data_IF_472319168990
#
_entry.id   IF_472319168990
#
_cell.length_a   1.000
_cell.length_b   1.000
_cell.length_c   1.000
_cell.angle_alpha   90.00
_cell.angle_beta   90.00
_cell.angle_gamma   90.00
#
_symmetry.space_group_name_H-M   'P 1'
#
loop_
_entity.id
_entity.type
_entity.pdbx_description
1 polymer ?
#
# COMPACT_ATOMS: atom_id res chain seq x y z
N UNK A 1 41.17 -37.74 -20.86
CA UNK A 1 40.89 -38.52 -19.43
C UNK A 1 41.36 -37.82 -18.04
N UNK A 2 40.90 -37.08 -17.63
CA UNK A 2 40.48 -36.86 -15.93
C UNK A 2 42.28 -35.56 -15.61
N UNK A 3 41.69 -34.63 -15.28
CA UNK A 3 41.12 -33.95 -14.21
C UNK A 3 41.99 -34.25 -13.15
N UNK A 4 42.94 -33.55 -12.03
CA UNK A 4 42.74 -33.66 -10.82
C UNK A 4 43.87 -32.30 -10.87
N UNK A 5 43.47 -31.56 -9.31
CA UNK A 5 43.69 -30.99 -8.80
C UNK A 5 44.04 -28.92 -8.72
N UNK A 6 42.83 -28.80 -8.20
CA UNK A 6 42.74 -27.47 -7.25
C UNK A 6 41.44 -27.16 -6.48
N UNK A 7 41.36 -28.40 -5.88
CA UNK A 7 39.93 -28.11 -4.45
C UNK A 7 40.74 -28.62 -3.43
N UNK A 8 41.47 -27.73 -2.71
CA UNK A 8 42.09 -27.96 -1.56
C UNK A 8 42.19 -26.22 -0.58
N UNK A 9 41.72 -25.57 -1.00
CA UNK A 9 40.78 -23.95 -0.94
C UNK A 9 39.72 -24.10 0.34
N UNK A 10 38.74 -24.68 -0.47
CA UNK A 10 37.41 -25.00 0.05
C UNK A 10 36.97 -25.64 1.00
N UNK A 11 37.90 -26.39 1.57
CA UNK A 11 37.30 -27.36 2.71
C UNK A 11 37.74 -27.41 4.36
N UNK A 12 37.97 -25.83 4.56
CA UNK A 12 38.27 -25.71 5.96
C UNK A 12 37.05 -24.29 6.27
N UNK A 13 36.03 -24.17 5.76
CA UNK A 13 35.23 -23.64 6.67
C UNK A 13 33.97 -24.23 6.58
N UNK A 14 33.37 -25.04 6.22
CA UNK A 14 32.04 -25.97 6.31
C UNK A 14 32.43 -27.38 7.27
N UNK A 15 32.23 -27.03 8.53
CA UNK A 15 32.64 -28.28 9.78
C UNK A 15 31.72 -27.34 10.38
N UNK A 16 30.70 -27.52 11.11
CA UNK A 16 30.05 -27.65 12.31
C UNK A 16 28.08 -27.43 11.50
N UNK A 17 27.71 -28.54 11.56
CA UNK A 17 26.34 -28.66 11.71
C UNK A 17 25.11 -28.84 12.61
N UNK A 18 24.59 -27.37 12.53
CA UNK A 18 23.55 -27.44 13.89
C UNK A 18 22.17 -27.49 12.42
N UNK A 19 21.65 -28.69 13.00
CA UNK A 19 20.35 -29.48 12.08
C UNK A 19 18.88 -28.24 12.74
N UNK A 20 18.41 -28.01 11.17
CA UNK A 20 17.24 -27.23 11.14
C UNK A 20 16.07 -27.89 10.25
N UNK A 21 15.33 -27.88 10.88
CA UNK A 21 14.34 -29.10 9.83
C UNK A 21 13.21 -28.46 9.20
N UNK A 22 13.20 -28.40 7.69
CA UNK A 22 12.33 -28.03 6.60
C UNK A 22 11.49 -26.80 7.33
N UNK A 23 10.80 -25.75 6.60
CA UNK A 23 9.25 -25.49 6.27
C UNK A 23 9.43 -24.75 5.21
N UNK A 24 9.39 -24.61 3.98
CA UNK A 24 8.76 -24.43 2.39
C UNK A 24 9.09 -22.90 2.33
N UNK A 25 10.45 -23.21 1.64
CA UNK A 25 10.86 -22.25 0.52
C UNK A 25 10.05 -21.64 -0.79
N UNK A 26 9.51 -21.33 -1.13
CA UNK A 26 9.02 -20.88 -2.90
C UNK A 26 9.57 -19.52 -3.12
N UNK A 27 11.28 -19.62 -3.49
CA UNK A 27 11.70 -18.44 -4.72
C UNK A 27 12.76 -19.31 -4.86
N UNK A 28 12.94 -19.43 -6.12
CA UNK A 28 14.15 -19.87 -7.39
C UNK A 28 13.49 -19.99 -8.47
N UNK A 29 13.08 -19.06 -9.02
CA UNK A 29 14.52 -18.58 -10.57
C UNK A 29 14.48 -16.70 -10.16
N UNK A 30 16.02 -16.53 -10.00
CA UNK A 30 16.11 -15.25 -10.86
C UNK A 30 17.67 -15.53 -10.97
N UNK A 31 18.16 -15.62 -12.68
CA UNK A 31 19.65 -15.73 -12.95
C UNK A 31 20.44 -14.32 -13.01
N UNK A 32 21.37 -14.17 -11.84
CA UNK A 32 21.79 -12.62 -12.27
C UNK A 32 21.82 -12.54 -10.53
N UNK A 33 22.77 -12.54 -10.14
CA UNK A 33 22.98 -12.04 -8.63
C UNK A 33 23.60 -10.46 -8.27
N UNK A 34 22.34 -10.35 -7.40
CA UNK A 34 22.73 -9.15 -6.47
C UNK A 34 22.39 -9.45 -4.89
N UNK A 35 23.18 -10.18 -4.38
CA UNK A 35 23.22 -10.38 -2.77
C UNK A 35 22.81 -9.03 -2.17
N UNK A 36 21.66 -9.11 -1.36
CA UNK A 36 21.05 -8.13 -0.60
C UNK A 36 21.51 -8.10 0.37
N UNK A 37 22.55 -7.02 1.22
CA UNK A 37 22.52 -7.06 2.69
C UNK A 37 21.56 -6.52 3.24
N UNK A 38 20.51 -6.96 3.64
CA UNK A 38 19.10 -6.48 4.02
C UNK A 38 19.25 -5.81 5.06
N UNK A 39 19.02 -4.43 5.25
CA UNK A 39 18.53 -4.12 6.54
C UNK A 39 17.05 -4.50 6.39
N UNK A 40 16.77 -4.50 8.09
CA UNK A 40 15.44 -4.89 8.29
C UNK A 40 14.42 -4.38 7.86
N UNK A 41 13.92 -4.54 6.63
CA UNK A 41 12.23 -3.78 6.41
C UNK A 41 11.58 -3.72 7.97
N UNK A 42 10.85 -2.25 7.75
CA UNK A 42 9.78 -2.25 8.82
C UNK A 42 9.04 -3.33 8.64
N UNK A 43 8.26 -3.56 9.63
CA UNK A 43 7.06 -4.68 9.86
C UNK A 43 5.96 -4.34 10.31
N UNK A 44 4.63 -4.87 9.07
CA UNK A 44 3.08 -5.27 9.67
C UNK A 44 3.27 -6.22 9.95
N UNK A 45 2.68 -6.49 11.82
CA UNK A 45 2.31 -7.43 11.89
C UNK A 45 1.45 -7.69 12.22
N UNK A 46 0.12 -6.91 12.17
CA UNK A 46 -1.59 -7.09 12.17
C UNK A 46 -1.85 -6.74 10.53
N UNK A 47 -2.43 -6.92 9.91
CA UNK A 47 -3.42 -6.73 8.48
C UNK A 47 -4.15 -7.75 8.45
N UNK A 48 -5.71 -6.34 9.20
CA UNK A 48 -6.81 -7.32 9.15
C UNK A 48 -7.80 -6.40 7.91
N UNK A 49 -8.36 -6.52 7.10
CA UNK A 49 -8.79 -5.69 6.24
C UNK A 49 -10.32 -7.03 6.07
N UNK A 50 -10.36 -7.83 6.32
CA UNK A 50 -12.05 -8.46 6.57
C UNK A 50 -12.00 -9.42 5.24
N UNK A 51 -11.85 -9.08 4.32
CA UNK A 51 -11.53 -9.48 3.00
C UNK A 51 -11.42 -10.78 2.51
N UNK A 52 -10.39 -11.41 3.73
CA UNK A 52 -9.86 -13.10 3.09
C UNK A 52 -10.87 -13.96 4.17
N UNK A 53 -11.87 -13.17 4.58
CA UNK A 53 -12.59 -14.01 5.80
C UNK A 53 -13.66 -15.16 4.85
N UNK A 54 -13.64 -16.49 5.20
CA UNK A 54 -14.55 -16.88 4.74
C UNK A 54 -15.89 -16.87 5.58
N UNK A 55 -16.65 -16.46 4.79
CA UNK A 55 -18.48 -15.84 4.78
C UNK A 55 -19.24 -17.40 4.92
N UNK A 56 -20.22 -17.28 5.98
CA UNK A 56 -21.44 -18.09 5.36
C UNK A 56 -22.48 -17.18 4.72
N UNK A 57 -22.92 -18.74 4.00
CA UNK A 57 -23.95 -18.42 2.81
C UNK A 57 -25.07 -17.75 3.49
N UNK A 58 -25.50 -16.49 3.06
CA UNK A 58 -26.81 -15.42 4.02
C UNK A 58 -26.97 -14.11 3.24
N UNK A 59 -27.38 -13.69 4.08
CA UNK A 59 -28.09 -12.27 3.71
C UNK A 59 -28.45 -11.70 5.38
N UNK A 60 -26.96 -10.85 5.92
CA UNK A 60 -26.09 -10.62 5.11
C UNK A 60 -25.40 -12.31 5.29
N UNK A 61 -24.00 -12.41 4.36
CA UNK A 61 -23.15 -13.17 4.26
C UNK A 61 -22.15 -12.37 5.49
N UNK A 62 -21.52 -13.55 6.51
CA UNK A 62 -20.95 -13.25 7.78
C UNK A 62 -20.06 -13.91 8.28
N UNK A 63 -19.22 -14.10 9.17
CA UNK A 63 -18.82 -14.79 10.20
C UNK A 63 -18.49 -14.41 11.81
N UNK A 64 -18.33 -15.42 12.73
CA UNK A 64 -18.31 -14.95 13.84
C UNK A 64 -16.83 -15.22 14.10
N UNK A 65 -15.59 -15.87 13.31
CA UNK A 65 -14.57 -16.75 13.62
C UNK A 65 -13.79 -15.66 12.58
N UNK A 66 -12.99 -14.70 13.29
CA UNK A 66 -12.12 -14.04 12.68
C UNK A 66 -10.69 -14.85 13.11
N UNK A 67 -9.55 -15.21 12.45
CA UNK A 67 -8.38 -15.82 12.93
C UNK A 67 -7.48 -15.19 13.48
N UNK A 68 -7.10 -15.10 14.64
CA UNK A 68 -6.17 -14.52 15.52
C UNK A 68 -6.90 -13.90 16.65
N UNK A 69 -8.23 -13.57 16.10
CA UNK A 69 -8.50 -12.93 17.65
C UNK A 69 -9.86 -13.14 18.11
N UNK A 70 -10.25 -13.16 19.06
CA UNK A 70 -11.14 -12.95 19.82
C UNK A 70 -12.33 -12.25 20.36
N UNK A 71 -13.59 -12.93 20.45
CA UNK A 71 -14.65 -12.00 20.42
C UNK A 71 -14.96 -12.46 22.30
N UNK A 72 -15.80 -10.81 22.51
CA UNK A 72 -16.05 -11.21 24.14
C UNK A 72 -17.58 -10.35 23.71
N UNK A 73 -18.76 -11.52 23.85
CA UNK A 73 -20.08 -11.03 24.28
C UNK A 73 -20.53 -11.09 25.46
N UNK A 74 -19.65 -11.57 26.61
CA UNK A 74 -20.06 -12.00 27.94
C UNK A 74 -21.14 -10.24 28.67
N UNK A 75 -20.10 -9.26 27.85
CA UNK A 75 -21.19 -7.85 28.43
C UNK A 75 -22.60 -7.78 27.70
N UNK A 76 -23.24 -8.92 26.72
CA UNK A 76 -24.13 -8.63 25.87
C UNK A 76 -25.73 -9.16 26.98
N UNK A 77 -26.87 -8.40 27.14
CA UNK A 77 -27.73 -8.75 27.81
C UNK A 77 -28.30 -10.03 27.03
N UNK A 78 -28.39 -10.05 26.44
CA UNK A 78 -28.82 -11.26 25.32
C UNK A 78 -28.35 -11.80 23.92
N UNK A 79 -28.39 -12.86 23.30
CA UNK A 79 -28.05 -13.94 22.14
C UNK A 79 -28.81 -12.83 20.92
N UNK A 80 -28.57 -12.52 19.67
CA UNK A 80 -29.60 -12.21 18.81
C UNK A 80 -29.80 -13.46 18.27
N UNK A 81 -31.05 -13.99 17.38
CA UNK A 81 -31.45 -14.80 17.10
C UNK A 81 -30.76 -15.00 15.47
N UNK A 82 -30.41 -14.10 15.08
CA UNK A 82 -30.24 -13.51 14.07
C UNK A 82 -28.29 -13.71 14.17
N UNK A 83 -27.27 -14.84 13.80
CA UNK A 83 -26.46 -14.60 14.59
C UNK A 83 -24.91 -13.50 13.14
N UNK A 84 -25.75 -13.25 12.41
CA UNK A 84 -25.24 -12.14 11.82
C UNK A 84 -25.00 -10.73 12.76
N UNK A 85 -25.95 -10.22 13.51
CA UNK A 85 -25.86 -9.64 14.55
C UNK A 85 -25.45 -10.18 15.80
N UNK A 86 -25.03 -11.01 16.02
CA UNK A 86 -24.57 -11.98 17.23
C UNK A 86 -23.26 -10.57 18.40
N UNK A 87 -23.77 -9.59 18.90
CA UNK A 87 -22.81 -8.54 18.71
C UNK A 87 -22.11 -8.29 17.76
N UNK A 88 -20.62 -7.57 17.57
CA UNK A 88 -19.65 -7.47 16.80
C UNK A 88 -19.46 -8.55 15.86
N UNK A 89 -19.48 -8.25 14.53
CA UNK A 89 -19.71 -9.43 13.21
C UNK A 89 -18.77 -8.85 12.06
N UNK A 90 -17.68 -9.72 11.57
CA UNK A 90 -17.26 -9.63 10.26
C UNK A 90 -18.46 -10.10 8.96
N UNK A 91 -18.83 -9.18 8.42
CA UNK A 91 -19.51 -9.65 7.71
C UNK A 91 -19.68 -9.01 5.78
N UNK A 92 -20.43 -9.29 4.85
CA UNK A 92 -20.50 -8.33 3.74
C UNK A 92 -20.82 -7.20 4.03
N UNK A 93 -20.55 -6.18 3.76
CA UNK A 93 -21.65 -4.72 4.12
C UNK A 93 -22.83 -4.31 2.99
N UNK A 94 -22.53 -4.54 2.21
CA UNK A 94 -23.48 -4.61 0.75
C UNK A 94 -25.08 -5.30 1.37
N UNK A 95 -24.93 -6.15 1.40
CA UNK A 95 -25.78 -7.09 2.07
C UNK A 95 -25.92 -6.38 3.28
N UNK A 96 -25.28 -6.18 4.48
CA UNK A 96 -26.09 -5.71 5.35
C UNK A 96 -26.63 -4.78 5.13
N UNK A 97 -26.17 -3.74 4.28
CA UNK A 97 -26.82 -2.75 3.51
C UNK A 97 -28.34 -2.71 3.14
N UNK A 98 -28.04 -3.60 2.31
CA UNK A 98 -29.35 -4.35 1.77
C UNK A 98 -30.04 -4.74 2.77
N UNK A 99 -29.90 -5.52 3.72
CA UNK A 99 -31.17 -6.10 4.59
C UNK A 99 -31.52 -5.03 5.40
N UNK A 100 -31.05 -3.63 6.12
CA UNK A 100 -31.63 -3.38 7.47
C UNK A 100 -31.56 -1.68 6.23
N UNK A 101 -31.32 -1.63 5.21
CA UNK A 101 -32.33 -0.27 4.34
C UNK A 101 -30.58 0.78 4.41
N UNK A 102 -31.14 1.62 3.82
CA UNK A 102 -30.75 2.67 3.42
C UNK A 102 -31.03 3.91 4.86
N UNK A 103 -30.64 3.68 5.86
CA UNK A 103 -31.00 4.29 6.91
C UNK A 103 -29.52 5.48 7.37
N UNK A 104 -30.31 6.96 6.99
CA UNK A 104 -28.82 7.74 7.29
C UNK A 104 -27.96 7.77 6.12
N UNK A 105 -27.83 7.21 4.96
CA UNK A 105 -26.61 7.02 4.05
C UNK A 105 -26.20 5.92 4.43
N UNK A 106 -26.69 5.13 5.11
CA UNK A 106 -25.68 3.90 5.29
C UNK A 106 -25.07 3.00 3.74
N UNK A 107 -25.45 3.47 3.09
CA UNK A 107 -24.84 3.32 1.26
C UNK A 107 -23.98 4.40 0.71
N UNK A 108 -23.76 5.79 1.58
CA UNK A 108 -22.61 6.43 1.85
C UNK A 108 -21.39 6.41 2.14
N UNK A 109 -21.57 5.58 2.69
CA UNK A 109 -19.99 4.77 3.56
C UNK A 109 -18.82 4.76 2.39
N UNK A 110 -18.65 6.07 2.41
CA UNK A 110 -17.17 5.75 1.34
C UNK A 110 -16.01 5.75 2.57
N UNK A 111 -15.86 5.41 3.34
CA UNK A 111 -14.61 4.92 3.94
C UNK A 111 -14.24 3.59 4.72
N UNK A 112 -15.43 2.30 4.55
CA UNK A 112 -15.19 1.28 4.49
C UNK A 112 -14.29 0.95 2.89
N UNK A 113 -13.25 0.13 2.52
CA UNK A 113 -12.74 -0.39 1.60
C UNK A 113 -12.70 -1.67 1.20
N UNK A 114 -13.76 -2.64 0.62
CA UNK A 114 -13.66 -3.36 0.32
C UNK A 114 -15.37 -3.92 0.27
N UNK A 115 -15.71 -5.66 0.69
CA UNK A 115 -16.84 -6.10 0.24
C UNK A 115 -17.25 -6.02 1.69
N UNK A 116 -15.94 -6.36 2.71
CA UNK A 116 -16.26 -7.01 4.28
C UNK A 116 -15.81 -6.22 4.90
N UNK A 117 -16.50 -6.07 6.45
CA UNK A 117 -16.12 -5.11 7.50
C UNK A 117 -16.23 -5.73 8.92
N UNK A 118 -16.22 -5.39 10.00
CA UNK A 118 -16.33 -5.33 11.58
C UNK A 118 -17.34 -4.50 11.68
N UNK A 119 -18.37 -5.33 11.75
CA UNK A 119 -19.41 -4.37 12.28
C UNK A 119 -20.39 -4.91 13.23
N UNK A 120 -20.83 -3.52 14.12
CA UNK A 120 -21.28 -3.75 15.64
C UNK A 120 -22.67 -2.58 15.11
N UNK A 121 -23.98 -3.69 15.11
CA UNK A 121 -25.05 -3.24 14.86
C UNK A 121 -26.34 -2.96 15.87
N UNK A 122 -26.32 -2.43 16.92
CA UNK A 122 -27.22 -2.35 17.97
C UNK A 122 -28.69 -2.25 17.31
N UNK A 123 -29.39 -1.54 16.99
CA UNK A 123 -30.39 -1.73 15.84
C UNK A 123 -31.14 -3.07 15.42
N UNK A 124 -29.60 -3.75 14.67
CA UNK A 124 -30.05 -4.48 14.21
C UNK A 124 -30.41 -6.15 15.19
N UNK A 125 -28.98 -5.59 15.89
CA UNK A 125 -29.35 -6.73 17.83
C UNK A 125 -30.31 -6.70 18.09
N UNK A 126 -31.31 -5.61 18.35
CA UNK A 126 -32.35 -5.17 18.85
C UNK A 126 -33.53 -5.76 18.27
N UNK A 127 -33.70 -5.52 17.01
CA UNK A 127 -34.44 -6.44 16.14
C UNK A 127 -34.36 -7.93 16.09
N UNK A 128 -33.41 -8.26 16.49
CA UNK A 128 -33.40 -9.71 16.61
C UNK A 128 -33.04 -10.23 17.98
N UNK A 129 -32.74 -9.63 19.01
CA UNK A 129 -32.87 -10.26 19.99
C UNK A 129 -33.77 -10.80 21.06
N UNK A 130 -34.24 -12.00 21.64
CA UNK A 130 -35.36 -12.20 22.35
C UNK A 130 -35.40 -11.73 23.80
N UNK A 131 -35.74 -10.69 24.02
CA UNK A 131 -35.48 -10.22 25.63
C UNK A 131 -36.23 -8.67 25.38
N UNK A 132 -36.63 -8.24 26.27
CA UNK A 132 -36.91 -6.38 26.89
C UNK A 132 -35.87 -5.91 27.22
N UNK A 133 -34.86 -5.47 26.18
CA UNK A 133 -33.91 -4.55 26.74
C UNK A 133 -33.21 -3.98 27.43
N UNK A 134 -32.10 -4.60 27.17
CA UNK A 134 -30.79 -3.03 27.45
C UNK A 134 -29.38 -4.33 27.74
N UNK A 135 -28.69 -3.51 26.65
CA UNK A 135 -26.77 -3.87 26.87
C UNK A 135 -26.12 -4.63 25.99
N UNK A 136 -25.84 -4.22 24.49
CA UNK A 136 -25.34 -4.24 23.77
C UNK A 136 -23.57 -4.37 24.04
N UNK A 137 -22.84 -4.73 24.12
CA UNK A 137 -21.87 -4.96 24.56
C UNK A 137 -20.95 -6.05 24.27
N UNK A 138 -20.22 -5.33 22.94
CA UNK A 138 -19.48 -6.81 22.22
C UNK A 138 -18.53 -6.28 21.99
N UNK A 139 -16.91 -7.01 22.54
CA UNK A 139 -15.68 -6.58 21.97
C UNK A 139 -15.12 -7.93 20.92
N UNK A 140 -13.83 -7.28 20.19
CA UNK A 140 -13.01 -8.13 19.76
C UNK A 140 -11.57 -7.70 20.20
N UNK A 141 -10.65 -8.34 20.46
CA UNK A 141 -9.37 -8.71 20.59
C UNK A 141 -8.34 -9.34 20.14
N UNK A 142 -7.52 -9.30 19.61
CA UNK A 142 -6.33 -9.75 19.27
C UNK A 142 -4.82 -9.24 19.86
N UNK A 143 -3.93 -10.62 20.37
CA UNK A 143 -2.80 -10.42 21.06
C UNK A 143 -1.76 -10.53 20.13
N UNK A 144 -0.84 -8.88 20.00
CA UNK A 144 0.34 -9.05 18.98
C UNK A 144 1.59 -8.75 19.40
N UNK A 145 2.81 -10.08 18.93
CA UNK A 145 4.05 -9.74 19.41
C UNK A 145 4.76 -8.43 18.90
N UNK A 146 5.16 -7.61 19.54
CA UNK A 146 5.74 -6.43 18.95
C UNK A 146 7.38 -5.96 19.35
N UNK A 147 7.64 -7.26 19.69
CA UNK A 147 8.75 -7.22 19.85
C UNK A 147 10.19 -7.32 18.64
N UNK A 148 9.80 -7.09 17.35
CA UNK A 148 10.41 -6.23 16.40
C UNK A 148 10.22 -5.13 16.43
N UNK A 149 9.48 -4.27 16.76
CA UNK A 149 9.35 -3.11 16.74
C UNK A 149 10.03 -2.38 17.43
N UNK A 150 10.86 -1.27 16.92
CA UNK A 150 11.70 -0.22 17.83
C UNK A 150 10.97 0.34 18.63
N UNK A 151 11.28 0.88 20.02
CA UNK A 151 10.12 1.50 21.22
C UNK A 151 9.88 2.90 20.56
N UNK A 152 9.01 3.53 20.71
CA UNK A 152 8.39 4.57 20.30
C UNK A 152 7.88 4.89 18.62
N UNK A 153 8.31 3.14 17.93
CA UNK A 153 8.11 3.33 16.71
C UNK A 153 6.82 2.72 16.14
N UNK A 154 5.82 2.28 16.85
CA UNK A 154 4.98 1.09 17.46
C UNK A 154 3.55 1.97 17.02
N UNK A 155 2.74 1.71 15.85
CA UNK A 155 1.89 2.48 15.49
C UNK A 155 0.67 1.30 15.31
N UNK A 156 -0.60 1.84 15.54
CA UNK A 156 -2.09 1.05 15.46
C UNK A 156 -2.68 2.24 14.19
N UNK A 157 -3.04 1.53 13.07
CA UNK A 157 -4.10 2.50 11.94
C UNK A 157 -5.39 1.51 11.81
N UNK A 158 -6.34 1.79 11.70
CA UNK A 158 -7.68 1.78 10.77
C UNK A 158 -8.71 2.61 9.89
N UNK A 159 -9.70 1.93 9.55
CA UNK A 159 -10.94 3.22 9.32
C UNK A 159 -12.14 2.75 9.92
N UNK A 160 -12.81 3.86 10.26
CA UNK A 160 -13.58 3.89 10.93
C UNK A 160 -15.41 4.29 10.27
N UNK A 161 -16.27 4.14 10.83
CA UNK A 161 -17.84 4.92 10.75
C UNK A 161 -18.17 4.69 12.76
N UNK A 162 -18.56 5.43 12.67
CA UNK A 162 -19.50 5.76 13.76
C UNK A 162 -21.06 6.47 13.90
N UNK A 163 -21.97 5.86 13.42
CA UNK A 163 -23.33 6.49 13.45
C UNK A 163 -23.82 6.49 14.80
N UNK A 164 -24.22 7.86 15.82
CA UNK A 164 -24.42 7.93 16.83
C UNK A 164 -25.86 8.40 16.81
N UNK A 165 -26.54 7.28 18.01
CA UNK A 165 -28.05 7.41 18.54
C UNK A 165 -28.13 7.46 19.69
N UNK A 166 -28.39 7.99 20.68
CA UNK A 166 -29.11 7.99 22.14
C UNK A 166 -27.34 7.66 22.76
N UNK A 167 -28.04 6.14 23.51
CA UNK A 167 -26.37 6.22 24.10
C UNK A 167 -25.61 4.96 23.62
N UNK A 168 -24.49 5.07 23.43
CA UNK A 168 -23.64 4.34 22.51
C UNK A 168 -22.07 4.60 22.65
N UNK A 169 -20.79 3.89 22.61
CA UNK A 169 -20.05 4.22 23.16
C UNK A 169 -18.93 3.78 21.85
N UNK A 170 -18.39 3.51 20.74
CA UNK A 170 -17.35 3.20 19.96
C UNK A 170 -16.06 3.30 20.70
N UNK A 171 -15.07 2.52 20.54
CA UNK A 171 -14.15 2.13 21.59
C UNK A 171 -12.69 1.67 20.66
N UNK A 172 -11.52 1.85 20.92
CA UNK A 172 -10.73 0.86 20.45
C UNK A 172 -9.35 1.30 21.03
N UNK A 173 -8.70 0.41 21.75
CA UNK A 173 -8.20 0.70 23.00
C UNK A 173 -6.55 -0.26 22.98
N UNK A 174 -5.76 0.03 23.36
CA UNK A 174 -4.54 -0.97 23.66
C UNK A 174 -4.11 -1.16 24.69
N UNK A 175 -3.42 -2.68 25.47
CA UNK A 175 -2.82 -2.96 26.69
C UNK A 175 -1.99 -3.57 26.47
N UNK A 176 -0.55 -3.60 27.45
CA UNK A 176 0.21 -4.07 27.25
C UNK A 176 0.57 -4.76 28.85
N UNK A 177 -0.40 -5.11 29.17
CA UNK A 177 -0.28 -5.93 30.23
C UNK A 177 -1.47 -7.07 30.60
N UNK A 178 -1.63 -7.32 29.27
CA UNK A 178 -2.24 -8.92 28.87
C UNK A 178 -3.76 -8.47 29.15
N UNK A 179 -4.41 -7.18 28.89
CA UNK A 179 -5.66 -6.66 29.14
C UNK A 179 -6.58 -6.60 30.81
N UNK A 180 -5.52 -5.68 31.27
CA UNK A 180 -5.88 -5.70 32.58
C UNK A 180 -6.41 -4.15 32.49
N UNK A 181 -5.47 -3.23 31.80
CA UNK A 181 -5.65 -1.96 31.70
C UNK A 181 -5.86 -1.60 30.21
N UNK A 182 -6.63 -0.77 30.22
CA UNK A 182 -6.15 -0.64 28.67
C UNK A 182 -6.61 1.16 28.69
N UNK A 183 -5.73 1.55 27.27
CA UNK A 183 -5.27 2.98 26.93
C UNK A 183 -6.67 3.20 25.87
N UNK A 184 -7.19 3.91 26.04
CA UNK A 184 -8.34 4.07 24.65
C UNK A 184 -7.28 5.09 23.87
N UNK A 185 -7.29 4.72 22.69
CA UNK A 185 -6.90 5.29 21.44
C UNK A 185 -8.40 6.10 20.17
N UNK A 186 -9.19 5.14 20.05
CA UNK A 186 -10.24 6.42 19.79
C UNK A 186 -11.61 5.96 20.85
N UNK A 187 -12.08 7.15 20.88
CA UNK A 187 -13.57 7.39 21.98
C UNK A 187 -14.07 8.09 21.55
N UNK A 188 -15.34 7.02 20.79
CA UNK A 188 -16.55 7.69 19.44
C UNK A 188 -17.86 7.77 20.54
N UNK A 189 -18.39 8.56 21.74
CA UNK A 189 -19.31 9.00 22.53
C UNK A 189 -20.27 9.69 21.75
N UNK A 190 -21.69 8.89 22.36
CA UNK A 190 -22.97 9.13 21.22
C UNK A 190 -23.24 10.67 22.55
N UNK A 191 -23.07 10.45 24.44
CA UNK A 191 -22.98 12.12 25.00
C UNK A 191 -22.03 13.04 24.63
N UNK A 192 -20.83 12.73 23.78
CA UNK A 192 -20.54 13.90 23.13
C UNK A 192 -20.31 14.45 22.47
N UNK A 193 -21.00 13.21 21.45
CA UNK A 193 -20.80 13.79 20.13
C UNK A 193 -22.25 13.95 19.29
N UNK A 194 -23.84 14.06 20.12
CA UNK A 194 -24.63 14.01 19.59
C UNK A 194 -24.78 12.91 18.26
N UNK A 195 -26.24 13.14 17.89
CA UNK A 195 -26.31 11.84 16.82
C UNK A 195 -26.16 12.78 15.85
N UNK A 196 -25.16 11.40 15.02
CA UNK A 196 -24.12 12.51 13.88
C UNK A 196 -23.19 10.79 13.62
N UNK A 197 -22.74 11.48 11.99
CA UNK A 197 -21.95 10.27 11.21
C UNK A 197 -20.48 10.73 11.29
N UNK A 198 -19.85 10.14 12.02
CA UNK A 198 -18.20 10.27 11.97
C UNK A 198 -17.67 9.13 11.65
N UNK A 199 -16.76 9.46 10.90
CA UNK A 199 -16.07 8.38 9.66
C UNK A 199 -14.65 9.16 9.97
N UNK A 200 -13.75 7.99 10.45
CA UNK A 200 -11.87 7.95 9.86
C UNK A 200 -11.31 7.62 8.59
N UNK A 201 -10.90 7.53 7.83
CA UNK A 201 -10.10 6.67 6.63
C UNK A 201 -8.69 6.87 7.58
N UNK A 202 -8.01 5.46 7.53
CA UNK A 202 -6.27 5.34 7.97
C UNK A 202 -5.90 6.26 9.22
N UNK A 203 -6.62 6.48 10.28
CA UNK A 203 -6.78 6.97 11.51
C UNK A 203 -5.37 6.53 12.17
N UNK A 204 -4.48 7.22 12.08
CA UNK A 204 -2.88 6.34 12.43
C UNK A 204 -2.96 6.80 13.68
N UNK A 205 -2.57 6.08 15.18
CA UNK A 205 -2.40 6.65 16.67
C UNK A 205 -0.88 5.67 16.98
N UNK A 206 0.05 6.75 17.59
CA UNK A 206 1.82 6.30 17.89
C UNK A 206 2.14 5.93 19.00
N UNK A 207 2.61 5.09 19.24
CA UNK A 207 3.33 4.83 20.58
C UNK A 207 4.22 6.36 20.83
N UNK A 208 3.66 6.59 21.72
CA UNK A 208 4.61 8.08 22.80
C UNK A 208 3.93 8.93 22.17
N UNK A 209 3.43 9.23 21.13
CA UNK A 209 2.46 10.10 20.87
C UNK A 209 0.63 10.37 21.81
N UNK A 210 0.05 8.95 20.91
CA UNK A 210 -1.25 8.61 21.10
C UNK A 210 -1.49 7.63 22.49
N UNK A 211 -0.36 6.91 22.94
CA UNK A 211 -0.74 6.07 23.58
C UNK A 211 0.76 5.45 24.69
N UNK A 212 0.56 5.47 25.67
CA UNK A 212 2.19 5.47 26.44
C UNK A 212 3.01 4.16 26.33
N UNK A 213 4.22 4.48 26.52
CA UNK A 213 5.21 3.43 25.96
C UNK A 213 4.96 2.51 26.49
N UNK A 214 4.73 1.04 25.92
CA UNK A 214 4.76 -0.16 26.12
C UNK A 214 5.78 -0.68 27.15
N UNK A 215 4.85 -1.32 28.22
CA UNK A 215 5.39 -2.10 29.04
C UNK A 215 5.46 -3.36 28.87
N UNK A 216 5.36 -3.99 27.96
CA UNK A 216 5.39 -5.38 27.23
C UNK A 216 5.36 -5.38 26.05
N UNK A 217 5.68 -6.29 25.54
CA UNK A 217 6.28 -7.08 24.17
C UNK A 217 5.07 -7.37 23.89
N UNK A 218 3.98 -7.97 24.49
CA UNK A 218 2.68 -8.58 24.08
C UNK A 218 1.62 -7.29 23.67
N UNK A 219 1.25 -6.99 23.08
CA UNK A 219 0.12 -6.11 23.06
C UNK A 219 -1.05 -6.40 22.72
N UNK A 220 -2.40 -6.18 23.52
CA UNK A 220 -3.46 -6.59 23.19
C UNK A 220 -4.25 -5.17 22.22
N UNK A 221 -4.72 -5.58 21.68
CA UNK A 221 -5.49 -4.61 20.71
C UNK A 221 -6.85 -5.06 20.77
N UNK A 222 -7.73 -4.27 21.11
CA UNK A 222 -9.49 -4.32 21.36
C UNK A 222 -9.85 -3.58 20.75
N UNK A 223 -11.25 -3.67 20.10
CA UNK A 223 -11.82 -3.02 19.20
C UNK A 223 -13.45 -3.14 19.71
N UNK A 224 -14.50 -2.36 19.99
CA UNK A 224 -15.73 -2.49 20.84
C UNK A 224 -16.67 -1.75 20.27
N UNK A 225 -18.16 -2.21 20.54
CA UNK A 225 -19.00 -1.13 21.02
C UNK A 225 -19.89 -1.69 22.34
N UNK A 226 -19.94 -0.33 23.17
CA UNK A 226 -20.54 -0.69 24.59
C UNK A 226 -21.79 0.47 24.49
N UNK A 227 -22.41 -0.11 26.02
CA UNK A 227 -23.73 1.03 26.46
C UNK A 227 -24.70 1.34 25.07
N UNK A 228 -24.62 0.67 24.23
CA UNK A 228 -25.91 0.84 23.27
C UNK A 228 -26.76 -0.48 23.45
N UNK A 229 -28.04 -0.15 22.80
CA UNK A 229 -29.31 -1.16 22.97
C UNK A 229 -30.03 -0.92 21.19
N UNK A 230 -31.20 -0.07 20.66
CA UNK A 230 -31.47 0.00 19.96
C UNK A 230 -31.33 1.56 19.35
N UNK A 231 -29.76 1.61 19.08
CA UNK A 231 -28.90 2.32 18.67
C UNK A 231 -28.14 1.97 17.31
N UNK A 232 -27.51 3.07 16.97
CA UNK A 232 -27.06 2.54 15.36
C UNK A 232 -25.78 2.12 15.29
N UNK A 233 -24.78 2.14 14.30
CA UNK A 233 -23.38 1.20 14.70
C UNK A 233 -22.08 2.17 14.82
N UNK A 234 -21.00 0.95 15.03
CA UNK A 234 -19.69 1.50 14.81
C UNK A 234 -19.01 0.14 13.52
N UNK A 235 -18.86 0.52 12.87
CA UNK A 235 -18.00 -0.14 12.07
C UNK A 235 -16.57 -0.17 11.56
N UNK A 236 -15.50 -0.91 11.68
CA UNK A 236 -14.22 -1.07 11.79
C UNK A 236 -13.70 -1.83 10.58
N UNK A 237 -12.58 -0.94 9.95
CA UNK A 237 -12.29 -1.59 8.70
C UNK A 237 -10.16 -1.33 8.44
N UNK A 238 -9.87 -1.95 7.59
CA UNK A 238 -8.27 -1.62 7.20
C UNK A 238 -7.23 -1.78 8.80
N UNK A 239 -7.62 -2.83 9.47
CA UNK A 239 -6.86 -2.78 10.92
C UNK A 239 -5.34 -3.20 10.81
N UNK A 240 -4.68 -2.16 10.93
CA UNK A 240 -3.30 -2.53 10.81
C UNK A 240 -2.07 -2.06 12.11
N UNK A 241 -1.51 -2.98 12.66
CA UNK A 241 -0.39 -2.76 13.46
C UNK A 241 1.08 -2.94 13.23
N UNK A 242 2.20 -2.07 13.67
CA UNK A 242 3.56 -2.33 12.68
C UNK A 242 4.07 -0.91 13.61
N UNK A 243 5.42 -1.18 12.54
CA UNK A 243 6.35 0.05 12.55
C UNK A 243 5.95 1.17 11.97
N UNK A 244 5.85 2.41 12.12
CA UNK A 244 4.98 3.74 12.03
C UNK A 244 5.28 4.03 10.68
N UNK A 245 6.84 3.84 10.29
CA UNK A 245 6.62 4.09 8.71
C UNK A 245 6.41 3.48 8.57
N UNK A 246 6.12 2.72 8.05
CA UNK A 246 5.11 1.10 7.23
C UNK A 246 3.64 1.12 7.50
N UNK A 247 3.14 1.34 8.72
CA UNK A 247 1.39 1.37 8.70
C UNK A 247 1.24 3.10 8.41
N UNK A 248 2.12 3.94 8.53
CA UNK A 248 1.74 5.52 7.76
C UNK A 248 1.73 5.43 6.06
N UNK A 249 3.10 4.51 5.63
CA UNK A 249 3.29 4.05 4.41
C UNK A 249 2.36 3.07 3.76
N UNK A 250 1.34 2.54 4.13
CA UNK A 250 0.88 1.58 4.12
C UNK A 250 -0.26 1.95 2.46
N UNK A 251 -0.21 2.05 1.74
CA UNK A 251 -0.51 2.91 0.51
C UNK A 251 -1.86 1.55 0.15
N UNK A 252 -2.84 2.15 -0.65
CA UNK A 252 -3.76 1.01 -1.00
C UNK A 252 -3.96 1.35 -2.35
N UNK A 253 -3.58 1.31 -3.91
CA UNK A 253 -4.48 1.27 -4.60
C UNK A 253 -4.93 0.01 -4.60
N UNK A 254 -6.35 -0.03 -4.90
CA UNK A 254 -7.07 -1.11 -5.44
C UNK A 254 -7.07 -1.29 -6.69
N UNK A 255 -7.35 -2.62 -7.23
CA UNK A 255 -7.43 -3.33 -8.31
C UNK A 255 -9.35 -3.25 -7.94
N UNK A 256 -10.23 -2.98 -8.76
CA UNK A 256 -11.61 -3.01 -9.37
C UNK A 256 -11.57 -3.75 -10.73
N UNK A 257 -12.27 -5.01 -10.15
CA UNK A 257 -12.80 -5.54 -11.20
C UNK A 257 -14.23 -5.98 -11.30
N UNK A 258 -15.08 -5.63 -12.34
CA UNK A 258 -16.02 -5.17 -12.78
C UNK A 258 -16.90 -7.40 -12.58
N UNK A 259 -18.31 -7.32 -12.69
CA UNK A 259 -18.81 -8.15 -13.29
C UNK A 259 -18.63 -8.95 -15.00
N UNK A 260 -18.43 -7.97 -15.87
CA UNK A 260 -18.29 -7.93 -17.68
C UNK A 260 -16.64 -7.94 -17.34
N UNK A 261 -16.12 -8.59 -16.37
CA UNK A 261 -14.27 -8.53 -16.51
C UNK A 261 -13.30 -7.39 -16.40
N UNK A 262 -13.94 -6.03 -16.61
CA UNK A 262 -13.36 -4.70 -16.63
C UNK A 262 -12.27 -4.72 -15.45
N UNK A 263 -10.85 -4.35 -15.41
CA UNK A 263 -10.17 -4.29 -14.78
C UNK A 263 -9.55 -2.42 -14.49
N UNK A 264 -9.58 -1.80 -13.37
CA UNK A 264 -9.11 -1.18 -13.03
C UNK A 264 -8.24 -0.76 -11.60
N UNK A 265 -7.12 0.06 -11.83
CA UNK A 265 -6.03 0.50 -10.23
C UNK A 265 -6.89 2.04 -10.56
N UNK A 266 -7.29 1.73 -8.98
CA UNK A 266 -7.81 3.22 -8.35
C UNK A 266 -7.38 3.28 -7.22
N UNK A 267 -6.67 4.66 -6.72
CA UNK A 267 -6.35 5.35 -5.86
C UNK A 267 -7.72 5.32 -5.03
N UNK A 268 -7.77 4.40 -4.02
CA UNK A 268 -8.84 4.72 -2.72
C UNK A 268 -8.38 5.42 -1.48
N UNK A 269 -7.05 5.83 -1.72
CA UNK A 269 -6.28 7.16 -0.46
C UNK A 269 -7.05 8.43 -0.41
N UNK A 270 -6.43 8.67 0.77
CA UNK A 270 -7.19 10.15 0.93
C UNK A 270 -5.90 11.39 0.42
N UNK A 271 -4.80 10.18 0.01
CA UNK A 271 -3.38 11.01 -0.53
C UNK A 271 -3.01 10.72 -1.66
N UNK A 272 -2.26 11.45 -2.68
CA UNK A 272 -2.23 11.05 -3.88
C UNK A 272 -0.86 9.82 -3.55
N UNK A 273 -1.50 9.36 -4.43
CA UNK A 273 -0.13 7.57 -4.20
C UNK A 273 0.98 7.82 -5.75
N UNK A 274 1.88 7.50 -5.50
CA UNK A 274 3.13 7.12 -6.73
C UNK A 274 3.24 5.98 -6.62
N UNK A 275 3.32 5.36 -7.95
CA UNK A 275 3.69 4.03 -7.80
C UNK A 275 4.32 3.67 -9.87
N UNK A 276 5.37 2.97 -9.51
CA UNK A 276 6.17 2.95 -10.87
C UNK A 276 6.22 0.90 -11.56
N UNK A 277 5.85 0.13 -10.26
CA UNK A 277 5.71 -0.93 -10.59
C UNK A 277 4.34 -1.64 -10.00
N UNK A 278 3.83 -2.34 -10.80
CA UNK A 278 2.76 -3.48 -10.72
C UNK A 278 2.19 -4.66 -10.72
N UNK A 279 2.10 -5.43 -10.29
CA UNK A 279 1.63 -7.09 -10.85
C UNK A 279 0.19 -7.49 -9.91
N UNK A 280 -0.16 -8.19 -11.06
CA UNK A 280 -1.79 -8.95 -10.87
C UNK A 280 -1.45 -10.42 -11.37
N UNK A 281 -1.42 -11.34 -10.46
CA UNK A 281 -1.56 -12.47 -10.15
C UNK A 281 -3.10 -13.35 -9.95
N UNK A 282 -3.01 -14.78 -10.97
CA UNK A 282 -4.60 -15.40 -10.28
C UNK A 282 -3.46 -17.24 -10.57
N UNK A 283 -3.87 -17.62 -8.89
CA UNK A 283 -3.37 -19.36 -9.18
C UNK A 283 -4.22 -20.07 -10.02
N UNK A 284 -5.68 -19.56 -10.51
CA UNK A 284 -6.71 -20.47 -11.19
C UNK A 284 -6.51 -19.95 -12.55
N UNK A 285 -5.64 -18.99 -13.09
CA UNK A 285 -5.41 -18.48 -14.56
C UNK A 285 -6.86 -17.92 -14.54
N UNK A 286 -7.47 -17.19 -13.88
CA UNK A 286 -8.32 -16.09 -14.27
C UNK A 286 -8.20 -14.67 -14.45
N UNK A 287 -6.86 -14.87 -15.44
CA UNK A 287 -6.66 -13.26 -15.96
C UNK A 287 -7.00 -13.94 -17.54
N UNK A 288 -6.96 -12.71 -18.39
CA UNK A 288 -7.36 -12.27 -19.84
C UNK A 288 -5.91 -11.63 -20.49
N UNK A 289 -4.97 -12.00 -20.62
CA UNK A 289 -4.05 -11.44 -21.31
C UNK A 289 -4.41 -10.75 -22.87
N UNK A 290 -5.54 -11.21 -24.04
CA UNK A 290 -5.59 -10.54 -24.44
C UNK A 290 -6.53 -9.42 -24.50
N UNK A 291 -7.45 -9.58 -23.67
CA UNK A 291 -8.36 -8.06 -23.48
C UNK A 291 -7.51 -6.97 -22.38
N UNK A 292 -6.46 -7.50 -21.91
CA UNK A 292 -5.60 -6.38 -21.05
C UNK A 292 -4.94 -4.84 -21.72
N UNK A 293 -5.43 -4.21 -21.07
CA UNK A 293 -5.00 -2.62 -21.81
C UNK A 293 -3.96 -2.34 -21.26
N UNK A 294 -2.70 -2.61 -21.49
CA UNK A 294 -1.57 -1.85 -20.50
C UNK A 294 -1.49 -0.96 -21.07
N UNK A 295 -0.84 -0.07 -19.24
CA UNK A 295 -0.53 1.52 -19.32
C UNK A 295 0.48 1.70 -19.93
N UNK A 296 1.94 1.03 -20.61
CA UNK A 296 1.96 0.96 -21.94
C UNK A 296 1.85 1.46 -23.33
N UNK A 297 0.47 0.34 -23.45
CA UNK A 297 -0.31 0.30 -24.86
C UNK A 297 -0.81 2.05 -24.42
N UNK A 298 -1.45 2.23 -23.00
CA UNK A 298 -2.56 3.81 -22.91
C UNK A 298 -1.48 4.52 -23.10
N UNK A 299 -0.48 4.82 -23.61
CA UNK A 299 0.73 5.68 -23.65
C UNK A 299 0.45 6.60 -21.97
N UNK A 300 0.53 6.34 -21.33
CA UNK A 300 0.85 7.41 -20.13
C UNK A 300 2.39 7.33 -19.60
N UNK A 301 2.58 8.14 -19.44
CA UNK A 301 3.41 9.06 -19.11
C UNK A 301 4.86 8.51 -20.00
N UNK A 302 5.52 9.16 -20.66
CA UNK A 302 6.53 9.31 -21.31
C UNK A 302 6.49 8.59 -22.82
N UNK A 303 7.05 7.66 -23.44
CA UNK A 303 7.23 7.81 -24.65
C UNK A 303 7.06 6.09 -24.63
N UNK A 304 6.83 5.39 -24.00
CA UNK A 304 5.96 3.92 -23.42
C UNK A 304 6.27 2.99 -24.26
N UNK A 305 6.93 1.77 -24.18
CA UNK A 305 7.31 0.30 -24.86
C UNK A 305 8.56 0.46 -25.36
N UNK A 306 9.43 0.94 -25.29
CA UNK A 306 10.87 1.21 -26.08
C UNK A 306 11.37 0.70 -25.59
N UNK A 307 11.29 -0.23 -24.35
CA UNK A 307 12.14 -1.14 -23.53
C UNK A 307 13.52 -0.46 -22.67
N UNK A 308 13.62 1.04 -23.17
CA UNK A 308 14.65 1.84 -22.20
C UNK A 308 13.96 2.00 -20.91
N UNK A 309 12.75 1.92 -20.14
CA UNK A 309 11.98 2.06 -19.49
C UNK A 309 11.82 3.59 -18.77
N UNK A 310 11.70 4.59 -19.91
CA UNK A 310 11.07 6.11 -19.78
C UNK A 310 9.95 6.35 -20.01
N UNK A 311 9.13 5.41 -19.72
CA UNK A 311 8.11 4.69 -19.81
C UNK A 311 7.52 3.85 -18.76
N UNK A 312 6.10 3.24 -19.27
CA UNK A 312 5.78 1.89 -18.40
C UNK A 312 6.33 0.82 -19.76
N UNK A 313 6.74 -0.16 -18.49
CA UNK A 313 7.05 -1.45 -19.97
C UNK A 313 6.20 -2.51 -19.17
N UNK A 314 5.93 -3.18 -20.10
CA UNK A 314 5.65 -4.89 -19.98
C UNK A 314 6.29 -5.71 -19.43
N UNK A 315 5.79 -6.41 -18.25
CA UNK A 315 6.91 -7.33 -17.90
C UNK A 315 7.11 -9.06 -18.64
N UNK A 316 8.43 -9.54 -18.41
CA UNK A 316 8.61 -10.50 -19.50
C UNK A 316 7.91 -11.60 -19.24
N UNK A 317 6.59 -11.95 -17.66
CA UNK A 317 6.23 -13.09 -17.92
C UNK A 317 4.49 -13.37 -18.03
N UNK A 318 4.36 -12.35 -18.69
CA UNK A 318 3.15 -12.35 -18.74
C UNK A 318 2.01 -13.39 -19.50
N UNK A 319 0.98 -14.08 -18.65
CA UNK A 319 0.30 -14.98 -18.86
C UNK A 319 -1.55 -14.84 -18.21
N UNK A 320 -2.37 -15.75 -18.69
CA UNK A 320 -3.55 -15.69 -18.15
C UNK A 320 -3.45 -15.32 -16.11
N UNK A 321 -2.13 -16.05 -15.90
CA UNK A 321 -1.96 -16.07 -14.44
C UNK A 321 -1.13 -14.78 -14.20
N UNK A 322 -0.42 -13.98 -14.90
CA UNK A 322 0.40 -12.95 -14.24
C UNK A 322 0.33 -11.55 -15.06
N UNK A 323 -0.13 -10.69 -15.06
CA UNK A 323 -0.30 -9.36 -15.65
C UNK A 323 0.69 -8.37 -14.94
N UNK A 324 1.87 -7.99 -15.49
CA UNK A 324 2.90 -6.98 -14.81
C UNK A 324 3.32 -5.46 -15.63
N UNK A 325 3.99 -4.56 -15.13
CA UNK A 325 4.34 -3.89 -16.02
C UNK A 325 5.40 -3.11 -14.65
N UNK A 326 6.49 -2.37 -15.33
CA UNK A 326 7.46 -1.34 -14.88
C UNK A 326 7.83 0.14 -15.38
N UNK A 327 7.81 0.63 -14.70
CA UNK A 327 8.45 2.23 -15.35
C UNK A 327 9.88 2.94 -14.90
N UNK A 328 11.06 2.30 -14.97
CA UNK A 328 11.89 2.02 -14.55
C UNK A 328 12.72 3.76 -14.26
N UNK A 329 12.79 4.58 -15.12
CA UNK A 329 12.89 6.28 -14.66
C UNK A 329 12.32 7.03 -14.38
N UNK A 330 10.94 7.14 -14.02
CA UNK A 330 10.07 7.69 -13.24
C UNK A 330 8.63 7.10 -12.56
N UNK A 331 7.73 7.43 -12.19
CA UNK A 331 6.49 6.76 -11.63
C UNK A 331 5.39 7.87 -12.01
N UNK A 332 4.02 7.02 -12.03
CA UNK A 332 2.94 7.52 -12.33
C UNK A 332 2.33 8.39 -11.04
N UNK A 333 1.50 9.15 -10.78
CA UNK A 333 0.46 9.79 -9.74
C UNK A 333 -1.09 9.48 -9.76
N UNK A 334 -1.42 8.61 -9.14
CA UNK A 334 -3.21 9.19 -9.14
C UNK A 334 -3.33 10.05 -8.05
N UNK A 335 -4.09 11.20 -8.29
CA UNK A 335 -4.62 11.72 -6.66
C UNK A 335 -5.77 11.06 -6.36
N UNK A 336 -5.99 11.13 -5.32
CA UNK A 336 -7.45 10.72 -4.55
C UNK A 336 -8.85 10.70 -5.40
N UNK A 337 -8.84 8.82 -5.69
CA UNK A 337 -10.23 8.66 -6.49
C UNK A 337 -10.09 8.76 -8.30
N UNK A 338 -8.63 9.12 -8.13
CA UNK A 338 -8.47 8.69 -9.69
C UNK A 338 -8.31 7.11 -9.61
N UNK A 339 -8.22 6.59 -11.31
CA UNK A 339 -8.00 5.60 -11.85
C UNK A 339 -7.33 5.17 -13.05
N UNK A 340 -6.81 4.04 -13.37
CA UNK A 340 -6.53 3.51 -14.16
C UNK A 340 -7.03 2.44 -15.66
N UNK A 341 -7.78 2.38 -16.12
CA UNK A 341 -8.35 1.37 -16.41
C UNK A 341 -7.26 0.08 -17.73
N UNK A 342 -7.31 -0.87 -16.90
CA UNK A 342 -6.41 -1.68 -17.28
C UNK A 342 -7.45 -2.98 -18.05
N UNK A 343 -8.26 -2.51 -18.73
CA UNK A 343 -9.53 -2.87 -19.89
C UNK A 343 -10.16 -4.24 -19.42
N UNK A 344 -10.60 -5.23 -20.30
CA UNK A 344 -11.54 -6.33 -19.55
C UNK A 344 -10.67 -7.34 -19.40
N UNK A 345 -9.82 -7.58 -18.34
CA UNK A 345 -8.44 -8.54 -18.17
C UNK A 345 -8.78 -9.55 -17.47
N UNK A 346 -10.35 -9.61 -16.47
CA UNK A 346 -10.57 -10.20 -16.44
C UNK A 346 -11.80 -11.75 -17.00
N UNK A 347 -11.61 -12.50 -17.22
CA UNK A 347 -12.42 -13.80 -17.47
C UNK A 347 -12.32 -14.96 -16.19
N UNK A 348 -12.35 -15.27 -15.68
CA UNK A 348 -12.08 -16.24 -14.41
C UNK A 348 -13.45 -16.26 -14.09
N UNK A 349 -13.79 -17.86 -13.38
CA UNK A 349 -14.49 -17.96 -12.57
C UNK A 349 -14.31 -17.80 -11.26
N UNK A 350 -13.31 -17.44 -10.88
CA UNK A 350 -13.07 -17.41 -9.41
C UNK A 350 -12.37 -16.51 -9.03
N UNK A 351 -12.68 -15.45 -7.95
CA UNK A 351 -12.03 -14.23 -7.71
C UNK A 351 -11.13 -14.66 -6.59
N UNK A 352 -10.43 -14.84 -7.50
CA UNK A 352 -8.25 -14.99 -6.71
C UNK A 352 -7.19 -14.08 -7.08
N UNK A 353 -7.65 -13.03 -7.78
CA UNK A 353 -6.85 -11.78 -8.08
C UNK A 353 -5.86 -11.65 -6.93
N UNK A 354 -4.64 -11.52 -6.95
CA UNK A 354 -3.78 -10.90 -6.01
C UNK A 354 -3.09 -9.14 -6.84
N UNK A 355 -2.87 -8.24 -5.99
CA UNK A 355 -2.68 -7.60 -6.39
C UNK A 355 -1.18 -6.56 -5.94
N UNK A 356 -0.14 -6.70 -6.83
CA UNK A 356 0.75 -6.08 -5.88
C UNK A 356 1.17 -4.76 -6.19
N UNK A 357 1.74 -3.54 -5.67
CA UNK A 357 2.01 -2.39 -6.49
C UNK A 357 3.14 -1.96 -5.99
N UNK A 358 4.22 -0.89 -6.39
CA UNK A 358 5.27 -0.56 -5.45
C UNK A 358 5.86 1.06 -5.82
N UNK A 359 6.58 1.35 -5.13
CA UNK A 359 7.63 2.18 -5.88
C UNK A 359 8.96 1.76 -5.86
N UNK A 360 9.91 0.90 -6.94
CA UNK A 360 11.07 1.05 -7.10
C UNK A 360 11.85 2.31 -6.94
N UNK A 361 12.47 2.45 -5.71
CA UNK A 361 12.85 4.16 -4.93
C UNK A 361 13.40 4.37 -5.83
N UNK A 362 14.17 5.92 -5.77
CA UNK A 362 14.61 6.04 -6.65
C UNK A 362 15.87 5.95 -7.32
N UNK A 363 16.07 5.19 -8.66
CA UNK A 363 17.39 4.78 -9.00
C UNK A 363 18.09 5.93 -8.94
N UNK A 364 19.33 6.48 -8.03
CA UNK A 364 20.09 7.28 -8.45
C UNK A 364 21.16 6.44 -9.11
N UNK A 365 21.14 6.87 -10.53
CA UNK A 365 22.31 6.17 -11.22
C UNK A 365 23.68 6.67 -10.61
N UNK A 366 24.10 5.94 -9.39
CA UNK A 366 25.59 5.69 -9.42
C UNK A 366 26.69 6.04 -10.52
N UNK A 367 26.58 7.50 -10.92
CA UNK A 367 27.69 7.21 -11.84
C UNK A 367 29.39 6.69 -10.76
N UNK A 368 30.21 6.03 -11.28
CA UNK A 368 31.30 5.29 -11.00
C UNK A 368 32.19 6.66 -10.90
N UNK A 369 33.22 7.10 -9.99
CA UNK A 369 34.21 8.13 -9.75
C UNK A 369 35.38 8.02 -11.14
N UNK A 370 34.90 9.16 -11.74
CA UNK A 370 35.76 9.13 -13.18
C UNK A 370 35.03 8.43 -14.43
N UNK A 371 34.41 8.79 -14.55
CA UNK A 371 32.95 7.91 -15.77
C UNK A 371 32.65 10.34 -16.18
N UNK A 372 33.18 10.62 -17.09
CA UNK A 372 33.64 11.96 -17.58
C UNK A 372 32.54 11.96 -18.24
N UNK A 373 32.05 11.15 -19.12
CA UNK A 373 30.86 11.68 -20.16
C UNK A 373 29.54 11.31 -19.68
N UNK A 374 29.79 10.93 -18.40
CA UNK A 374 27.98 10.94 -17.95
C UNK A 374 27.60 9.48 -18.57
N UNK A 375 28.13 8.46 -19.28
CA UNK A 375 27.57 7.46 -19.99
C UNK A 375 27.24 5.79 -19.26
N UNK A 376 28.20 5.97 -18.06
CA UNK A 376 27.32 5.10 -16.93
C UNK A 376 28.69 4.15 -17.01
N UNK A 377 29.72 4.14 -17.74
CA UNK A 377 30.99 2.91 -17.43
C UNK A 377 32.49 3.66 -17.71
N UNK A 378 33.22 3.58 -16.80
CA UNK A 378 34.66 4.40 -16.70
C UNK A 378 35.54 3.90 -18.05
N UNK A 379 35.63 4.13 -18.95
CA UNK A 379 35.85 3.73 -20.53
C UNK A 379 37.46 4.59 -20.81
N UNK A 380 37.51 4.61 -21.94
CA UNK A 380 38.60 5.21 -22.93
C UNK A 380 37.77 6.63 -23.63
N UNK A 381 36.70 6.64 -23.44
CA UNK A 381 36.03 7.92 -23.92
C UNK A 381 35.85 8.81 -22.86
N UNK A 382 35.88 8.38 -21.32
CA UNK A 382 36.11 9.26 -20.36
C UNK A 382 37.69 10.08 -20.22
N UNK A 383 38.79 9.15 -20.58
CA UNK A 383 40.15 9.65 -20.91
C UNK A 383 40.12 10.60 -21.98
N UNK A 384 40.02 10.48 -22.62
CA UNK A 384 39.44 11.28 -23.92
C UNK A 384 38.76 12.70 -23.84
N UNK A 385 37.31 12.29 -23.11
CA UNK A 385 37.24 13.64 -21.88
C UNK A 385 38.00 14.67 -21.49
N UNK A 386 38.76 13.77 -20.10
CA UNK A 386 39.87 14.52 -19.44
C UNK A 386 40.78 15.02 -20.21
N UNK A 387 41.34 14.65 -21.24
CA UNK A 387 42.64 15.20 -22.04
C UNK A 387 42.18 16.00 -22.24
N UNK A 388 41.23 16.08 -23.27
CA UNK A 388 40.10 17.54 -23.93
C UNK A 388 40.68 18.42 -23.30
N UNK A 389 40.34 18.53 -21.89
CA UNK A 389 39.94 19.06 -20.62
C UNK A 389 41.22 19.90 -19.84
N UNK A 390 41.90 18.89 -19.99
CA UNK A 390 42.90 19.17 -19.17
C UNK A 390 43.72 20.52 -19.15
N UNK A 391 43.76 21.20 -17.76
CA UNK A 391 44.21 22.12 -17.52
C UNK A 391 43.47 23.42 -17.98
N UNK A 392 41.88 22.88 -18.03
CA UNK A 392 40.89 24.11 -17.49
C UNK A 392 40.45 23.82 -16.16
N UNK A 393 38.64 25.01 -16.25
CA UNK A 393 38.14 24.31 -14.87
C UNK A 393 36.89 24.04 -15.16
N UNK A 394 36.97 22.79 -15.71
CA UNK A 394 35.44 21.71 -16.47
C UNK A 394 35.44 21.20 -15.72
N UNK A 395 34.40 21.00 -14.98
CA UNK A 395 33.53 20.70 -14.01
C UNK A 395 33.11 19.35 -14.25
N UNK A 396 32.89 18.74 -15.15
CA UNK A 396 32.15 17.23 -15.59
C UNK A 396 33.89 16.33 -15.48
N UNK A 397 35.03 17.18 -15.54
CA UNK A 397 36.26 15.79 -15.91
C UNK A 397 37.28 16.80 -14.27
N UNK A 398 36.85 17.46 -13.77
CA UNK A 398 37.66 18.09 -12.04
C UNK A 398 36.91 16.71 -11.05
N UNK A 399 37.47 15.54 -11.59
CA UNK A 399 37.23 14.33 -10.72
C UNK A 399 36.99 14.89 -9.01
N UNK A 400 38.21 15.30 -9.25
CA UNK A 400 38.52 15.75 -7.25
C UNK A 400 37.90 17.03 -6.86
N UNK A 401 37.17 17.72 -7.65
CA UNK A 401 36.40 19.36 -7.71
C UNK A 401 36.92 20.24 -6.96
N UNK A 402 38.33 20.16 -7.04
CA UNK A 402 39.28 21.30 -6.82
C UNK A 402 39.35 22.94 -7.73
N UNK A 403 38.79 22.54 -8.59
CA UNK A 403 38.35 23.50 -9.39
C UNK A 403 39.40 23.45 -10.78
N UNK A 404 40.21 22.30 -10.95
CA UNK A 404 40.90 22.54 -12.37
C UNK A 404 41.37 21.03 -12.47
N UNK A 405 41.30 20.70 -13.95
CA UNK A 405 41.19 19.49 -14.68
C UNK A 405 42.79 19.34 -14.14
N UNK A 406 43.58 18.49 -14.05
CA UNK A 406 44.81 18.25 -13.63
C UNK A 406 44.85 16.21 -13.81
N UNK A 407 45.98 16.39 -13.03
CA UNK A 407 46.72 14.72 -13.03
C UNK A 407 46.33 13.93 -11.74
N UNK A 408 45.23 14.58 -10.73
CA UNK A 408 44.65 14.16 -9.83
C UNK A 408 43.77 13.43 -10.18
N UNK A 409 43.00 14.30 -11.15
CA UNK A 409 41.64 13.46 -11.99
C UNK A 409 41.77 12.31 -12.87
N UNK A 410 43.26 12.23 -13.18
CA UNK A 410 43.93 11.30 -14.29
C UNK A 410 43.55 9.95 -13.31
N UNK A 411 44.34 10.34 -11.86
CA UNK A 411 44.62 9.11 -11.06
C UNK A 411 43.06 8.37 -10.23
N UNK A 412 42.22 9.67 -10.64
CA UNK A 412 41.11 8.78 -10.21
C UNK A 412 39.71 8.21 -11.24
N UNK A 413 39.76 8.28 -12.73
CA UNK A 413 39.80 7.73 -13.97
C UNK A 413 40.51 6.50 -14.07
N UNK A 414 41.77 6.57 -13.39
CA UNK A 414 42.85 5.25 -13.80
C UNK A 414 42.34 4.39 -12.47
N UNK A 415 42.05 4.86 -11.60
CA UNK A 415 42.02 4.00 -10.52
C UNK A 415 40.58 3.39 -10.27
N UNK A 416 39.59 3.62 -11.28
CA UNK A 416 38.53 3.11 -11.35
C UNK A 416 37.66 2.43 -12.93
N UNK A 417 39.18 2.21 -13.43
CA UNK A 417 39.09 2.53 -15.07
C UNK A 417 38.13 0.86 -15.20
N UNK A 418 37.10 0.57 -15.87
CA UNK A 418 36.66 -0.72 -15.97
C UNK A 418 35.27 -0.56 -14.83
N UNK A 419 34.87 0.48 -14.17
CA UNK A 419 34.02 0.37 -13.06
C UNK A 419 32.64 1.17 -14.37
N UNK A 420 32.20 -0.01 -13.70
CA UNK A 420 30.24 0.23 -14.31
C UNK A 420 29.38 0.63 -13.44
N UNK A 421 28.66 1.68 -13.75
CA UNK A 421 27.80 2.17 -12.59
C UNK A 421 26.85 1.23 -12.19
N UNK A 422 26.74 1.06 -10.66
CA UNK A 422 25.85 0.79 -10.14
C UNK A 422 24.28 0.99 -9.98
N UNK A 423 23.16 0.52 -9.99
CA UNK A 423 22.19 0.77 -9.58
C UNK A 423 22.16 0.66 -7.82
N UNK A 424 22.52 2.00 -7.15
CA UNK A 424 22.00 1.88 -5.55
C UNK A 424 20.78 2.57 -5.73
N UNK A 425 20.29 1.67 -4.62
CA UNK A 425 18.98 1.81 -4.02
C UNK A 425 18.90 3.28 -3.04
N UNK A 426 18.63 4.51 -3.55
CA UNK A 426 18.22 5.78 -2.58
C UNK A 426 16.31 5.62 -2.25
N UNK A 427 16.52 5.44 -1.09
CA UNK A 427 15.11 5.13 -0.20
C UNK A 427 14.61 3.31 -0.38
N UNK A 428 13.76 3.36 0.26
CA UNK A 428 12.54 2.08 0.41
C UNK A 428 12.26 1.39 -1.04
N UNK A 429 12.45 0.52 -1.23
CA UNK A 429 11.74 -0.47 -2.02
C UNK A 429 10.53 -0.90 -1.60
N UNK A 430 9.61 -0.40 -1.36
CA UNK A 430 8.57 -0.80 -0.66
C UNK A 430 7.54 -1.35 -1.64
N UNK A 431 7.64 -2.86 -1.53
CA UNK A 431 6.20 -3.45 -2.28
C UNK A 431 4.88 -3.62 -1.05
N UNK A 432 4.01 -2.58 -1.78
CA UNK A 432 2.69 -2.94 -1.26
C UNK A 432 1.65 -3.73 -1.78
N UNK A 433 1.09 -4.62 -1.15
CA UNK A 433 0.49 -5.11 -1.74
C UNK A 433 -1.03 -3.99 -1.69
N UNK A 434 -1.42 -4.24 -3.01
CA UNK A 434 -3.00 -3.86 -2.75
C UNK A 434 -4.05 -4.92 -3.48
N UNK A 435 -5.51 -4.19 -3.08
CA UNK A 435 -6.58 -4.75 -2.29
C UNK A 435 -7.10 -4.82 -4.04
N UNK A 436 -7.80 -6.23 -4.00
CA UNK A 436 -8.70 -6.60 -4.88
C UNK A 436 -10.05 -6.33 -4.84
N UNK A 437 -11.01 -5.64 -5.30
CA UNK A 437 -12.35 -5.30 -4.80
C UNK A 437 -13.26 -5.68 -6.26
N UNK A 438 -13.87 -7.00 -5.80
CA UNK A 438 -14.96 -7.33 -6.68
C UNK A 438 -16.81 -6.46 -7.20
N UNK A 439 -17.15 -5.60 -8.00
CA UNK A 439 -17.81 -4.91 -7.82
C UNK A 439 -18.83 -5.83 -8.10
N UNK A 440 -20.30 -5.35 -7.68
CA UNK A 440 -21.63 -5.87 -7.66
C UNK A 440 -21.67 -5.84 -9.32
N UNK A 441 -23.37 -6.70 -9.24
CA UNK A 441 -23.11 -7.08 -10.49
C UNK A 441 -23.92 -5.83 -11.54
N UNK A 442 -23.50 -5.21 -12.65
CA UNK A 442 -24.15 -3.92 -13.18
C UNK A 442 -23.32 -2.73 -12.78
N UNK A 443 -22.58 -2.95 -11.85
CA UNK A 443 -21.48 -1.82 -11.71
C UNK A 443 -19.88 -1.90 -12.46
N UNK A 444 -20.07 -1.17 -13.28
CA UNK A 444 -18.66 -1.22 -14.51
C UNK A 444 -17.53 -0.39 -13.35
N UNK A 445 -15.94 -0.75 -13.39
CA UNK A 445 -14.81 -0.58 -12.65
C UNK A 445 -15.06 1.17 -13.35
N UNK A 446 -14.24 1.95 -12.59
CA UNK A 446 -14.52 3.53 -12.51
C UNK A 446 -13.48 3.47 -13.66
N UNK A 447 -14.00 4.49 -14.87
CA UNK A 447 -13.04 4.68 -15.86
C UNK A 447 -13.54 6.41 -15.56
N UNK A 448 -12.17 7.52 -15.13
CA UNK A 448 -12.23 8.65 -15.30
C UNK A 448 -11.24 8.57 -16.22
N UNK A 449 -11.57 9.68 -17.35
CA UNK A 449 -10.46 9.67 -18.72
C UNK A 449 -9.92 11.28 -18.39
N UNK A 450 -8.70 11.33 -18.24
CA UNK A 450 -7.48 12.59 -18.29
C UNK A 450 -6.77 12.64 -16.66
N UNK A 451 -5.80 12.35 -17.11
CA UNK A 451 -4.80 12.43 -16.31
C UNK A 451 -4.16 13.41 -17.05
N UNK A 452 -4.21 15.42 -16.21
CA UNK A 452 -3.25 16.28 -16.84
C UNK A 452 -1.94 15.87 -15.95
N UNK A 453 -0.57 16.04 -16.73
CA UNK A 453 0.42 16.04 -16.90
C UNK A 453 0.63 16.76 -15.97
N UNK A 454 2.15 16.88 -14.89
CA UNK A 454 2.27 18.45 -14.46
C UNK A 454 2.79 18.79 -15.43
N UNK A 455 2.50 20.07 -16.21
CA UNK A 455 3.37 21.25 -17.51
C UNK A 455 4.39 21.61 -16.45
N UNK A 456 5.41 20.89 -17.11
CA UNK A 456 7.17 21.47 -17.41
C UNK A 456 6.73 22.84 -17.80
N UNK A 457 6.87 23.47 -16.83
CA UNK A 457 6.90 25.36 -17.24
C UNK A 457 8.32 25.37 -17.59
N UNK A 458 8.86 25.79 -18.67
CA UNK A 458 9.77 26.24 -19.29
C UNK A 458 9.78 27.73 -18.83
N UNK A 459 10.30 28.34 -18.29
CA UNK A 459 10.03 29.60 -17.80
C UNK A 459 11.53 30.51 -19.10
N UNK A 460 10.71 30.92 -20.48
CA UNK A 460 11.59 31.62 -21.49
C UNK A 460 11.16 33.06 -21.48
N UNK A 461 12.54 33.37 -20.25
CA UNK A 461 12.64 35.05 -20.08
C UNK A 461 12.87 35.10 -21.82
N UNK A 462 11.99 35.90 -22.06
CA UNK A 462 12.09 36.83 -23.49
C UNK A 462 12.00 38.46 -23.45
N UNK A 463 13.06 39.02 -23.21
CA UNK A 463 12.89 40.65 -23.24
C UNK A 463 12.24 41.39 -24.09
N UNK A 464 11.36 42.33 -23.97
CA UNK A 464 11.52 43.47 -24.87
C UNK A 464 11.00 43.64 -26.09
N UNK A 465 9.96 44.49 -26.37
CA UNK A 465 9.90 45.88 -27.02
C UNK A 465 8.61 46.51 -26.85
N UNK A 466 8.99 48.00 -26.56
CA UNK A 466 7.81 48.94 -26.09
C UNK A 466 7.87 49.60 -27.68
N UNK A 467 6.44 49.39 -28.35
CA UNK A 467 6.28 51.05 -29.04
C UNK A 467 4.67 50.77 -29.14
N UNK A 468 3.73 51.50 -28.97
CA UNK A 468 3.80 52.77 -29.02
C UNK A 468 2.27 53.45 -29.60
N UNK A 469 1.51 54.33 -29.18
CA UNK A 469 0.19 55.07 -30.44
C UNK A 469 -1.46 55.11 -29.92
N UNK A 470 -1.67 55.13 -28.94
CA UNK A 470 -2.76 56.22 -28.39
C UNK A 470 -3.97 56.46 -30.39
N UNK A 471 -4.92 56.36 -29.22
CA UNK A 471 -6.19 57.12 -29.59
C UNK A 471 -7.06 56.87 -30.67
N UNK A 472 -8.18 56.50 -30.79
CA UNK A 472 -9.51 57.56 -30.70
C UNK A 472 -10.67 57.00 -30.41
N UNK A 473 -11.21 57.90 -29.51
CA UNK A 473 -12.62 58.38 -28.66
C UNK A 473 -13.99 57.88 -29.89
N UNK A 474 -14.96 57.29 -28.98
CA UNK A 474 -16.01 58.12 -28.81
C UNK A 474 -17.20 57.16 -28.83
N UNK A 475 -18.08 57.33 -27.91
CA UNK A 475 -20.04 57.11 -27.40
C UNK A 475 -20.30 56.26 -28.27
N UNK A 476 -21.38 55.46 -27.51
CA UNK A 476 -22.45 56.09 -26.86
C UNK A 476 -22.54 55.48 -25.32
#
# INVERSE_FOLDING_TARGET
>A
MKIRNLAAGVARQLGRAVTSTVATTGAAILAGGILFSGQADGQILVNQNFEDLTLTAGDPSYTNVIPGWTRDNSGMSAPSTNLAYDGGTAMNRFEWESQQGNQLGRNDTGFLQGNNALIFDGDAWDDFADGDQLGFNSYWSTTVDVSSVPAGALAVDFSYEFASYESQQGLVQVSFDGGTNYQTILDLDSEVTGDNILSGAKVTYVEGSDFTNRTSNNMTLRIGMIDADNDWWFAVDNVLVGEVNEVAGYYTLSLQVSDSGEMAIVNTSQDTVYFDYYEITSEAGSLDLANWTSLQESGLAGTGGNGTGNGWEEGGNLSDSALSELFLQGATSLAPGESLSLGAAYDGPTEDLEFTFGRYGQIELVTPDGDYNDDGVVDMQDYDAWKSAFGTSDAATDGNGDGTVNLADYTIWRDNLGAEGGMSPVGYSTLSDGFVHYLPSGVSAVSATNVPEPGTSVLLIGLATLAGGTVVRRRF
#
